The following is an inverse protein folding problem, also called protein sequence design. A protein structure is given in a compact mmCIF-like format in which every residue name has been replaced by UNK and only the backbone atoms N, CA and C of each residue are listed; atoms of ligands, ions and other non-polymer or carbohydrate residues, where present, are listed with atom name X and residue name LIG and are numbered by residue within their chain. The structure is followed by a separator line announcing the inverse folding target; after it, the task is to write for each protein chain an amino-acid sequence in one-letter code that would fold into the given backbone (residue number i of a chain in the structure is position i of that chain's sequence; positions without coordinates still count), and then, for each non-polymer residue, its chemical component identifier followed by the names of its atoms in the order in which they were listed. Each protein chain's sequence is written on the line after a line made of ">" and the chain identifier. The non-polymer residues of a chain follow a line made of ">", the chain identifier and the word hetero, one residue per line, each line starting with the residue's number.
data_IF_301731937233
#
_entry.id   IF_301731937233
#
_cell.length_a   1.000
_cell.length_b   1.000
_cell.length_c   1.000
_cell.angle_alpha   90.00
_cell.angle_beta   90.00
_cell.angle_gamma   90.00
#
_symmetry.space_group_name_H-M   'P 1'
#
loop_
_entity.id
_entity.type
_entity.pdbx_description
1 polymer ?
#
# COMPACT_ATOMS: atom_id res chain seq x y z
N UNK A 1 -8.71 -8.37 -0.38
CA UNK A 1 -6.98 -8.10 -0.17
C UNK A 1 -6.20 -7.66 0.74
N UNK A 2 -5.64 -8.54 1.77
CA UNK A 2 -4.92 -8.38 2.43
C UNK A 2 -3.43 -8.51 2.01
N UNK A 3 -2.72 -7.21 2.51
CA UNK A 3 -1.08 -6.95 1.73
C UNK A 3 -0.57 -5.72 2.72
N UNK A 4 0.80 -5.93 2.52
CA UNK A 4 1.53 -5.11 2.87
C UNK A 4 1.45 -3.78 2.24
N UNK A 5 2.50 -2.73 3.06
CA UNK A 5 2.82 -1.25 2.19
C UNK A 5 4.18 -1.38 1.06
N UNK A 6 4.18 -1.88 0.22
CA UNK A 6 5.33 -1.77 -0.75
C UNK A 6 5.77 -1.02 -0.92
N UNK A 7 7.14 -0.79 -1.62
CA UNK A 7 7.72 0.27 -2.05
C UNK A 7 7.54 0.84 -3.37
N UNK A 8 7.62 2.13 -4.09
CA UNK A 8 7.36 2.39 -5.33
C UNK A 8 7.73 1.48 -6.26
N UNK A 9 7.12 1.96 -7.11
CA UNK A 9 7.73 0.52 -8.65
C UNK A 9 7.98 -0.79 -8.46
N UNK A 10 7.36 -1.21 -7.07
CA UNK A 10 7.26 -3.01 -7.01
C UNK A 10 6.34 -3.25 -8.07
N UNK A 11 6.34 -4.55 -8.33
CA UNK A 11 5.59 -5.37 -8.94
C UNK A 11 4.10 -5.73 -8.50
N UNK A 12 4.28 -6.04 -6.23
CA UNK A 12 4.08 -6.42 -5.89
C UNK A 12 2.61 -4.57 -5.35
N UNK A 13 3.21 -3.81 -5.75
CA UNK A 13 2.28 -2.36 -5.30
C UNK A 13 1.58 -1.96 -6.75
N UNK A 14 2.10 -2.77 -8.17
CA UNK A 14 1.82 -2.84 -9.32
C UNK A 14 0.25 -3.77 -9.44
N UNK A 15 0.32 -4.52 -8.42
CA UNK A 15 -0.81 -6.20 -8.17
C UNK A 15 -1.80 -5.52 -7.50
N UNK A 16 -1.49 -4.56 -6.28
CA UNK A 16 -2.26 -3.96 -5.42
C UNK A 16 -3.00 -2.60 -5.59
N UNK A 17 -2.51 -1.83 -6.67
CA UNK A 17 -2.55 -1.29 -7.74
C UNK A 17 -3.85 -1.71 -8.80
N UNK A 18 -3.74 -2.25 -9.21
CA UNK A 18 -4.78 -3.04 -10.57
C UNK A 18 -5.80 -3.27 -9.47
N UNK A 19 -6.01 -3.65 -8.34
CA UNK A 19 -6.98 -4.41 -6.96
C UNK A 19 -7.80 -2.86 -6.84
N UNK A 20 -7.18 -1.93 -6.44
CA UNK A 20 -7.62 -0.93 -5.73
C UNK A 20 -8.07 0.54 -6.25
N UNK A 21 -7.13 0.25 -7.21
CA UNK A 21 -7.21 1.88 -7.98
C UNK A 21 -5.80 2.83 -7.98
N UNK A 22 -4.96 3.35 -8.53
CA UNK A 22 -4.02 4.31 -8.32
C UNK A 22 -4.34 5.12 -7.46
N UNK A 23 -5.55 6.01 -7.95
CA UNK A 23 -5.53 7.26 -6.95
C UNK A 23 -5.80 7.14 -5.41
N UNK A 24 -6.72 6.02 -5.31
CA UNK A 24 -7.08 5.87 -4.00
C UNK A 24 -6.08 4.71 -3.37
N UNK A 25 -4.98 4.22 -3.80
CA UNK A 25 -3.78 3.54 -3.32
C UNK A 25 -3.13 4.50 -2.82
N UNK A 26 -3.19 5.45 -3.76
CA UNK A 26 -1.58 6.74 -3.15
C UNK A 26 -2.47 7.68 -2.42
N UNK A 27 -3.19 7.83 -2.35
CA UNK A 27 -4.07 8.57 -0.86
C UNK A 27 -3.91 7.96 0.32
N UNK A 28 -4.23 6.80 0.28
CA UNK A 28 -3.68 5.66 1.62
C UNK A 28 -2.20 5.45 1.38
N UNK A 29 -1.79 5.43 0.68
CA UNK A 29 -0.27 5.58 1.15
C UNK A 29 0.57 7.12 1.71
N UNK A 30 -0.22 7.97 0.78
CA UNK A 30 0.09 9.46 1.80
C UNK A 30 0.15 9.29 3.07
N UNK A 31 -1.62 8.78 3.46
CA UNK A 31 -1.83 8.96 5.32
C UNK A 31 -1.25 7.88 6.04
N UNK A 32 -0.67 6.97 5.36
CA UNK A 32 0.30 5.92 5.55
C UNK A 32 1.50 6.48 6.31
N UNK A 33 2.12 7.61 5.08
CA UNK A 33 3.93 8.37 5.37
C UNK A 33 3.22 9.05 6.76
N UNK A 34 1.95 9.89 6.26
CA UNK A 34 1.70 10.82 7.40
C UNK A 34 1.68 10.54 8.69
N UNK A 35 0.83 9.39 8.76
CA UNK A 35 1.00 8.38 10.20
C UNK A 35 1.52 7.60 10.62
N UNK A 36 3.35 7.46 9.93
CA UNK A 36 4.29 6.91 10.18
C UNK A 36 3.94 5.28 10.65
N UNK A 37 3.04 4.80 9.38
CA UNK A 37 2.84 3.66 9.13
C UNK A 37 4.62 3.38 8.99
N UNK A 38 4.94 1.61 9.35
CA UNK A 38 5.77 1.10 8.98
C UNK A 38 5.80 -0.28 7.74
N UNK A 39 6.53 0.49 6.96
CA UNK A 39 6.96 -0.55 5.21
C UNK A 39 7.12 -1.74 5.23
N UNK A 40 6.96 -2.09 4.05
CA UNK A 40 8.06 -3.47 3.86
C UNK A 40 7.21 -4.85 4.51
N UNK A 41 8.27 -5.72 4.03
CA UNK A 41 7.80 -7.18 4.63
C UNK A 41 7.61 -7.05 6.14
N UNK A 42 7.97 -6.89 7.29
CA UNK A 42 8.06 -6.71 8.43
C UNK A 42 7.16 -5.58 8.94
N UNK A 43 6.46 -4.53 8.29
CA UNK A 43 5.76 -3.17 8.55
C UNK A 43 4.74 -3.76 8.85
N UNK A 44 4.07 -3.10 8.78
CA UNK A 44 2.03 -2.94 8.95
C UNK A 44 1.68 -3.32 7.66
N UNK A 45 0.13 -3.77 7.91
CA UNK A 45 -0.78 -4.32 7.01
C UNK A 45 -1.92 -3.36 6.57
N UNK A 46 -2.52 -3.72 5.09
CA UNK A 46 -3.38 -2.96 4.18
C UNK A 46 -4.59 -4.00 4.29
N UNK A 47 -6.12 -3.59 4.66
CA UNK A 47 -6.82 -4.69 4.82
C UNK A 47 -7.67 -3.83 2.95
N UNK A 48 -7.57 -4.13 1.87
CA UNK A 48 -8.46 -3.68 1.01
C UNK A 48 -9.86 -4.49 0.99
N UNK A 49 -11.07 -3.85 0.93
CA UNK A 49 -12.22 -4.63 0.37
C UNK A 49 -13.19 -4.07 -0.44
#
# INVERSE_FOLDING_TARGET
>A
MISNFHLPQSTLMMMVTAFAGFDFLMEAYNVAVKEKYHFFSYGDAMLIL
#
